data_IF_733468189385
#
_entry.id   IF_733468189385
#
_cell.length_a   1.000
_cell.length_b   1.000
_cell.length_c   1.000
_cell.angle_alpha   90.00
_cell.angle_beta   90.00
_cell.angle_gamma   90.00
#
_symmetry.space_group_name_H-M   'P 1'
#
loop_
_entity.id
_entity.type
_entity.pdbx_description
1 polymer ?
#
# COMPACT_ATOMS: atom_id res chain seq x y z
N UNK A 1 -30.41 -24.15 -14.77
CA UNK A 1 -29.61 -24.95 -14.28
C UNK A 1 -28.56 -24.53 -13.17
N UNK A 2 -28.24 -24.18 -11.67
CA UNK A 2 -27.87 -23.92 -10.88
C UNK A 2 -26.80 -24.70 -10.83
N UNK A 3 -25.31 -23.40 -11.22
CA UNK A 3 -23.74 -23.82 -10.89
C UNK A 3 -23.27 -24.03 -9.50
N UNK A 4 -23.34 -25.40 -8.95
CA UNK A 4 -22.55 -25.24 -7.08
C UNK A 4 -21.64 -24.92 -7.65
N UNK A 5 -21.34 -23.41 -6.23
CA UNK A 5 -20.05 -23.23 -5.64
C UNK A 5 -18.82 -24.74 -5.61
N UNK A 6 -18.06 -24.57 -6.31
CA UNK A 6 -16.74 -25.41 -5.93
C UNK A 6 -16.19 -25.41 -4.81
N UNK A 7 -16.39 -26.72 -4.25
CA UNK A 7 -15.64 -26.61 -2.77
C UNK A 7 -14.18 -26.46 -2.75
N UNK A 8 -13.76 -25.24 -2.36
CA UNK A 8 -11.83 -25.20 -2.21
C UNK A 8 -11.29 -26.17 -1.82
N UNK A 9 -10.82 -26.83 -2.26
CA UNK A 9 -10.40 -28.14 -1.53
C UNK A 9 -9.33 -27.54 -0.03
N UNK A 10 -9.66 -28.02 1.10
CA UNK A 10 -8.98 -27.62 2.26
C UNK A 10 -7.24 -27.55 2.31
N UNK A 11 -6.65 -28.42 1.52
CA UNK A 11 -5.42 -28.42 0.96
C UNK A 11 -4.92 -27.00 0.25
N UNK A 12 -5.39 -26.29 -0.05
CA UNK A 12 -5.26 -25.60 -0.93
C UNK A 12 -5.47 -24.07 0.36
N UNK A 13 -6.82 -24.11 0.57
CA UNK A 13 -6.91 -22.73 1.58
C UNK A 13 -5.77 -22.92 2.47
N UNK A 14 -4.93 -24.17 3.15
CA UNK A 14 -4.37 -24.11 4.11
C UNK A 14 -2.83 -23.84 3.23
N UNK A 15 -2.30 -24.25 2.46
CA UNK A 15 -1.77 -23.56 1.55
C UNK A 15 -1.57 -22.64 0.95
N UNK A 16 -2.95 -21.86 0.93
CA UNK A 16 -2.99 -20.63 0.06
C UNK A 16 -2.81 -19.24 1.74
N UNK A 17 -2.58 -20.24 2.90
CA UNK A 17 -2.84 -19.28 4.07
C UNK A 17 -1.37 -19.02 4.37
N UNK A 18 -0.79 -20.28 4.60
CA UNK A 18 0.63 -20.63 4.62
C UNK A 18 1.69 -19.09 4.05
N UNK A 19 0.97 -19.36 2.63
CA UNK A 19 1.83 -18.20 1.60
C UNK A 19 1.64 -17.03 2.08
N UNK A 20 0.40 -16.79 2.27
CA UNK A 20 -0.16 -15.23 2.79
C UNK A 20 0.95 -15.11 4.18
N UNK A 21 0.99 -15.71 5.10
CA UNK A 21 1.88 -15.43 6.31
C UNK A 21 2.91 -15.40 6.08
N UNK A 22 3.92 -16.17 4.88
CA UNK A 22 5.29 -16.01 4.41
C UNK A 22 5.46 -14.71 4.48
N UNK A 23 4.77 -14.56 3.00
CA UNK A 23 4.40 -13.47 2.43
C UNK A 23 4.59 -11.51 2.94
N UNK A 24 3.42 -12.14 4.25
CA UNK A 24 3.59 -11.18 5.21
C UNK A 24 4.68 -10.79 6.06
N UNK A 25 5.52 -11.69 6.68
CA UNK A 25 6.50 -11.73 7.18
C UNK A 25 7.75 -11.30 6.46
N UNK A 26 7.68 -11.30 5.12
CA UNK A 26 9.30 -11.05 4.31
C UNK A 26 8.29 -9.57 4.41
N UNK A 27 7.44 -8.90 3.82
CA UNK A 27 6.96 -7.44 3.78
C UNK A 27 7.83 -7.19 5.09
N UNK A 28 6.97 -7.37 6.31
CA UNK A 28 7.54 -6.77 7.65
C UNK A 28 9.13 -6.42 7.51
N UNK A 29 9.67 -7.73 7.14
CA UNK A 29 11.43 -7.74 7.06
C UNK A 29 12.11 -6.52 5.92
N UNK A 30 10.85 -6.54 5.10
CA UNK A 30 12.06 -5.49 4.02
C UNK A 30 11.32 -4.14 4.62
N UNK A 31 10.12 -3.91 5.25
CA UNK A 31 10.02 -2.60 5.91
C UNK A 31 11.18 -2.21 6.92
N UNK A 32 11.08 -3.38 7.74
CA UNK A 32 12.27 -3.13 8.89
C UNK A 32 13.73 -2.83 8.09
N UNK A 33 14.09 -3.45 7.38
CA UNK A 33 15.33 -3.15 6.52
C UNK A 33 15.39 -1.80 6.06
N UNK A 34 14.73 -1.35 5.42
CA UNK A 34 14.24 -0.29 4.67
C UNK A 34 14.50 1.21 5.45
N UNK A 35 13.75 1.23 6.94
CA UNK A 35 13.46 2.17 7.91
C UNK A 35 14.57 1.73 8.55
N UNK A 36 15.91 0.67 8.54
CA UNK A 36 17.30 0.95 9.30
C UNK A 36 17.97 1.68 8.93
N UNK A 37 18.44 2.66 9.44
CA UNK A 37 19.48 3.77 9.10
C UNK A 37 21.20 3.00 8.89
N UNK A 38 21.26 2.09 9.30
CA UNK A 38 22.42 1.51 9.47
C UNK A 38 22.43 0.66 8.00
N UNK A 39 21.34 0.67 7.58
CA UNK A 39 21.24 -0.33 6.01
C UNK A 39 21.58 0.39 4.69
N UNK A 40 22.03 0.30 3.64
CA UNK A 40 22.00 1.02 2.63
C UNK A 40 20.88 0.73 1.76
N UNK A 41 19.81 1.37 1.37
CA UNK A 41 18.29 0.65 0.64
C UNK A 41 18.92 -0.31 -0.41
N UNK A 42 20.62 0.42 -1.05
CA UNK A 42 20.56 -0.21 -2.63
C UNK A 42 21.40 -1.51 -2.07
N UNK A 43 21.39 -2.22 -1.16
CA UNK A 43 21.79 -3.45 -0.61
C UNK A 43 21.40 -4.01 -0.05
N UNK A 44 19.66 -3.57 -0.13
CA UNK A 44 18.62 -4.50 0.27
C UNK A 44 18.33 -5.39 -0.87
N UNK A 45 18.59 -6.38 -0.96
CA UNK A 45 18.39 -7.71 -1.67
C UNK A 45 16.81 -8.84 -1.49
N UNK A 46 16.38 -9.44 -1.89
CA UNK A 46 15.15 -10.35 -1.96
C UNK A 46 16.41 -11.38 -0.94
N UNK A 47 17.47 -11.95 -0.76
CA UNK A 47 18.47 -13.00 -0.09
C UNK A 47 18.67 -11.89 1.27
N UNK A 48 18.81 -11.16 1.68
CA UNK A 48 18.46 -10.50 2.69
C UNK A 48 17.31 -9.99 3.40
N UNK A 49 16.23 -9.81 2.30
CA UNK A 49 14.87 -9.65 3.53
C UNK A 49 14.80 -11.51 4.28
N UNK A 50 14.44 -12.41 2.72
CA UNK A 50 14.56 -13.80 3.87
C UNK A 50 15.73 -14.07 5.10
N UNK A 51 16.68 -13.72 4.96
CA UNK A 51 17.76 -13.82 5.66
C UNK A 51 17.05 -13.11 7.45
N UNK A 52 16.85 -11.99 7.01
CA UNK A 52 16.05 -11.04 8.34
C UNK A 52 14.69 -11.66 8.82
N UNK A 53 14.34 -12.38 7.92
CA UNK A 53 12.65 -12.91 8.22
C UNK A 53 12.90 -14.39 8.61
N UNK A 54 14.36 -15.13 8.32
CA UNK A 54 14.60 -16.58 8.75
C UNK A 54 13.63 -17.38 7.73
N UNK A 55 13.55 -16.71 6.87
CA UNK A 55 12.87 -17.77 5.45
C UNK A 55 13.90 -18.25 4.44
N UNK A 56 13.65 -19.36 4.02
CA UNK A 56 14.51 -19.89 2.87
C UNK A 56 14.84 -18.62 2.08
N UNK A 57 15.85 -18.34 1.05
CA UNK A 57 15.99 -17.82 -0.14
C UNK A 57 15.70 -18.37 -1.35
N UNK A 58 15.29 -19.80 -1.42
CA UNK A 58 14.51 -20.38 -2.02
C UNK A 58 12.89 -19.45 -2.44
N UNK A 59 13.01 -19.75 -1.04
CA UNK A 59 11.31 -19.50 -0.87
C UNK A 59 11.07 -17.97 -0.95
N UNK A 60 11.80 -16.98 -0.52
CA UNK A 60 11.19 -15.77 -0.57
C UNK A 60 11.47 -15.43 -2.51
N UNK A 61 12.04 -15.97 -3.06
CA UNK A 61 12.66 -15.84 -4.60
C UNK A 61 11.19 -16.76 -5.07
N UNK A 62 10.38 -17.50 -4.61
CA UNK A 62 8.81 -17.79 -4.98
C UNK A 62 7.90 -16.69 -4.59
N UNK A 63 8.01 -15.47 -3.71
CA UNK A 63 7.30 -14.24 -3.49
C UNK A 63 7.71 -13.29 -4.03
N UNK A 64 9.10 -13.29 -4.59
CA UNK A 64 9.18 -12.30 -5.19
C UNK A 64 10.35 -12.15 -6.29
N UNK A 65 9.55 -13.02 -7.47
CA UNK A 65 10.57 -14.01 -8.74
C UNK A 65 11.21 -12.41 -9.52
N UNK A 66 10.70 -11.09 -9.29
CA UNK A 66 11.40 -9.56 -9.96
C UNK A 66 12.02 -9.18 -9.16
N UNK A 67 12.69 -9.57 -7.87
CA UNK A 67 13.34 -9.11 -7.17
C UNK A 67 12.71 -7.85 -6.20
N UNK A 68 13.65 -6.74 -6.55
CA UNK A 68 12.99 -5.34 -5.55
C UNK A 68 11.87 -4.70 -5.75
N UNK A 69 11.37 -4.81 -7.63
CA UNK A 69 10.14 -4.51 -7.50
C UNK A 69 8.93 -5.28 -7.28
N UNK A 70 8.98 -6.29 -6.62
CA UNK A 70 8.02 -7.18 -6.60
C UNK A 70 7.75 -6.67 -4.98
N UNK A 71 8.41 -6.44 -4.18
CA UNK A 71 9.01 -6.32 -2.60
C UNK A 71 8.20 -4.92 -3.03
N UNK A 72 8.44 -3.86 -3.79
CA UNK A 72 7.75 -2.30 -3.97
C UNK A 72 6.24 -2.56 -4.08
N UNK A 73 6.01 -3.11 -5.23
CA UNK A 73 4.32 -3.53 -4.91
C UNK A 73 3.95 -3.63 -3.63
N UNK A 74 4.79 -5.24 -3.26
CA UNK A 74 3.84 -5.45 -2.00
C UNK A 74 3.66 -4.34 -0.91
N UNK A 75 4.57 -3.79 -0.85
CA UNK A 75 5.22 -2.54 0.07
C UNK A 75 3.33 -1.72 -0.53
N UNK A 76 3.07 -1.21 -1.54
CA UNK A 76 1.95 -0.61 -2.04
C UNK A 76 0.88 -1.16 -1.69
N UNK A 77 0.40 -2.46 -1.73
CA UNK A 77 -0.55 -3.71 -1.74
C UNK A 77 -0.78 -3.81 -0.38
N UNK A 78 0.03 -4.16 0.47
CA UNK A 78 -0.50 -4.00 1.97
C UNK A 78 -0.73 -2.62 2.74
N UNK A 79 -0.05 -1.55 2.49
CA UNK A 79 -0.82 -0.31 2.53
C UNK A 79 -2.18 0.03 1.92
N UNK A 80 -2.40 -0.11 0.83
CA UNK A 80 -4.22 0.12 0.79
C UNK A 80 -5.05 -1.14 1.27
N UNK A 81 -4.21 -2.16 1.42
CA UNK A 81 -5.44 -3.16 1.96
C UNK A 81 -6.09 -2.54 3.50
N UNK A 82 -4.70 -2.15 4.50
CA UNK A 82 -5.16 -1.67 5.31
C UNK A 82 -6.03 -0.43 5.35
N UNK A 83 -5.40 0.83 4.53
CA UNK A 83 -6.50 1.84 3.98
C UNK A 83 -8.17 1.01 4.01
N UNK A 84 -8.14 0.26 2.88
CA UNK A 84 -9.61 -0.15 2.14
C UNK A 84 -10.09 -0.75 3.75
N UNK A 85 -9.62 -1.22 4.78
CA UNK A 85 -10.20 -2.16 5.52
C UNK A 85 -10.65 -1.21 7.25
N UNK A 86 -10.06 0.27 7.28
CA UNK A 86 -10.29 0.92 8.13
C UNK A 86 -11.09 1.92 7.44
N UNK A 87 -11.39 2.68 6.13
CA UNK A 87 -12.54 2.93 5.72
C UNK A 87 -13.56 2.33 5.57
N UNK A 88 -13.24 0.81 5.06
CA UNK A 88 -14.81 0.09 5.23
C UNK A 88 -15.66 0.09 7.19
N UNK A 89 -14.53 0.28 7.72
CA UNK A 89 -15.01 0.27 9.19
C UNK A 89 -15.71 1.94 8.80
N UNK A 90 -15.18 2.73 9.17
CA UNK A 90 -15.90 3.68 9.20
C UNK A 90 -17.03 4.53 8.20
N UNK A 91 -17.14 3.82 6.98
CA UNK A 91 -18.53 3.97 6.49
C UNK A 91 -19.51 3.05 6.76
N UNK A 92 -19.15 1.92 7.90
CA UNK A 92 -20.07 1.62 8.36
C UNK A 92 -20.97 2.66 9.54
N UNK A 93 -20.35 3.26 9.65
CA UNK A 93 -21.27 4.32 10.53
C UNK A 93 -21.76 4.92 9.79
N UNK A 94 -21.71 5.33 8.86
CA UNK A 94 -22.66 6.39 7.89
C UNK A 94 -22.31 7.75 8.12
N UNK A 95 -21.19 8.06 7.66
CA UNK A 95 -20.37 9.24 7.91
C UNK A 95 -20.98 10.66 6.57
N UNK A 96 -20.94 11.91 6.95
CA UNK A 96 -21.31 12.70 6.02
C UNK A 96 -19.77 12.80 5.23
N UNK A 97 -20.31 12.30 4.20
CA UNK A 97 -19.63 12.18 2.40
C UNK A 97 -18.37 13.29 2.92
N UNK A 98 -17.99 14.43 3.01
CA UNK A 98 -17.07 15.20 3.38
C UNK A 98 -15.90 14.56 4.44
N UNK A 99 -16.33 14.08 5.34
CA UNK A 99 -15.74 13.29 6.72
C UNK A 99 -14.70 11.87 5.97
N UNK A 100 -15.97 11.25 4.92
CA UNK A 100 -15.05 10.12 4.99
C UNK A 100 -14.00 10.76 3.51
N UNK A 101 -14.10 11.54 2.66
CA UNK A 101 -13.12 12.14 2.26
C UNK A 101 -12.10 12.43 3.07
N UNK A 102 -11.92 13.32 3.76
CA UNK A 102 -11.05 13.71 4.94
C UNK A 102 -10.12 12.61 5.25
N UNK A 103 -10.78 11.54 5.86
CA UNK A 103 -10.76 9.83 6.73
C UNK A 103 -10.09 9.57 5.61
N UNK A 104 -9.88 9.24 4.61
CA UNK A 104 -9.69 8.50 3.29
C UNK A 104 -8.35 9.23 3.37
N UNK A 105 -7.80 10.35 3.23
CA UNK A 105 -7.06 11.20 3.02
C UNK A 105 -6.05 11.15 4.45
N UNK A 106 -6.20 11.21 5.18
CA UNK A 106 -5.47 10.96 6.58
C UNK A 106 -5.13 9.60 6.49
N UNK A 107 -5.98 8.34 6.77
CA UNK A 107 -5.59 7.26 6.59
C UNK A 107 -4.83 6.59 5.73
N UNK A 108 -4.70 7.32 4.39
CA UNK A 108 -3.33 6.87 3.41
C UNK A 108 -2.00 7.66 3.82
N UNK A 109 -2.24 8.73 4.43
CA UNK A 109 -1.03 9.94 4.77
C UNK A 109 -0.48 9.18 6.30
N UNK A 110 -1.05 8.93 6.88
CA UNK A 110 -0.77 7.87 8.52
C UNK A 110 0.12 6.64 8.17
N UNK A 111 -0.26 6.12 6.80
CA UNK A 111 -0.13 4.34 6.06
C UNK A 111 0.94 4.65 5.60
N UNK A 112 1.35 5.71 4.90
CA UNK A 112 2.79 6.56 4.18
C UNK A 112 3.80 6.79 5.56
N UNK A 113 3.28 7.49 6.73
CA UNK A 113 4.67 7.60 7.68
C UNK A 113 4.61 6.26 8.44
N UNK A 114 4.19 5.53 8.88
CA UNK A 114 4.09 4.05 9.11
C UNK A 114 5.14 3.46 8.34
N UNK A 115 5.09 3.56 7.08
CA UNK A 115 5.47 2.52 6.25
C UNK A 115 6.83 3.40 6.02
N UNK A 116 7.36 4.64 6.51
CA UNK A 116 8.50 5.61 5.85
C UNK A 116 9.67 5.31 4.94
N UNK A 117 10.93 5.17 5.11
CA UNK A 117 11.94 4.68 4.28
C UNK A 117 11.55 3.70 3.57
N UNK A 118 10.77 2.71 3.48
CA UNK A 118 10.29 1.70 2.68
C UNK A 118 9.05 2.08 1.99
N UNK A 119 8.06 2.96 2.14
CA UNK A 119 7.28 3.29 0.71
C UNK A 119 7.94 4.34 0.10
N UNK A 120 9.26 5.21 1.27
CA UNK A 120 9.67 6.50 0.08
C UNK A 120 10.88 6.00 -1.31
N UNK A 121 11.04 5.04 -0.97
CA UNK A 121 12.20 4.20 -1.93
C UNK A 121 11.22 3.50 -3.12
N UNK A 122 10.17 2.74 -2.59
CA UNK A 122 9.28 2.00 -3.53
C UNK A 122 8.17 3.41 -4.42
N UNK A 123 8.20 4.86 -3.87
CA UNK A 123 7.28 5.51 -4.63
C UNK A 123 8.35 6.18 -5.44
N UNK A 124 9.73 6.84 -5.42
CA UNK A 124 10.31 6.83 -6.25
C UNK A 124 10.85 5.66 -8.17
N UNK A 125 10.37 4.39 -7.55
CA UNK A 125 10.30 3.46 -8.37
C UNK A 125 9.18 3.12 -9.38
N UNK A 126 7.92 4.00 -8.71
CA UNK A 126 6.74 4.18 -9.60
C UNK A 126 6.45 3.58 -10.73
N UNK A 127 7.48 3.80 -11.42
CA UNK A 127 7.65 3.74 -12.87
C UNK A 127 7.74 2.57 -13.55
N UNK A 128 8.83 2.10 -13.03
CA UNK A 128 9.18 0.27 -13.20
C UNK A 128 8.10 0.04 -12.67
N UNK A 129 7.82 0.10 -11.06
CA UNK A 129 6.44 -0.95 -10.82
C UNK A 129 5.28 -0.89 -11.58
N UNK A 130 4.77 0.53 -12.37
CA UNK A 130 3.87 -0.09 -13.02
C UNK A 130 3.88 -0.51 -14.80
N UNK A 131 5.62 -0.23 -15.22
CA UNK A 131 6.27 -0.73 -16.27
C UNK A 131 5.92 -1.99 -16.37
N UNK A 132 6.20 -2.80 -15.11
CA UNK A 132 6.10 -4.35 -14.97
C UNK A 132 4.62 -4.66 -14.92
N UNK A 133 3.60 -3.94 -14.48
CA UNK A 133 2.16 -4.62 -14.32
C UNK A 133 1.93 -4.98 -12.92
N UNK A 134 2.58 -4.82 -12.12
CA UNK A 134 2.19 -4.94 -10.47
C UNK A 134 2.13 -3.67 -10.14
N UNK A 135 1.05 -2.76 -10.73
CA UNK A 135 0.83 -1.38 -9.71
C UNK A 135 -0.11 -1.86 -9.91
N UNK A 136 -1.53 -2.04 -9.45
CA UNK A 136 -3.13 -1.59 -9.13
C UNK A 136 -3.24 -0.35 -8.98
N UNK A 137 -2.92 0.31 -10.39
CA UNK A 137 -3.45 1.92 -10.60
C UNK A 137 -4.69 1.87 -10.70
N UNK A 138 -5.47 1.61 -10.04
CA UNK A 138 -7.09 2.13 -9.69
C UNK A 138 -7.54 2.32 -8.17
N UNK A 139 -7.09 1.23 -7.40
CA UNK A 139 -7.78 1.09 -6.28
C UNK A 139 -7.96 2.68 -5.17
N UNK A 140 -6.63 3.19 -4.99
CA UNK A 140 -6.75 4.58 -4.52
C UNK A 140 -7.55 5.86 -5.74
N UNK A 141 -7.68 5.65 -6.34
CA UNK A 141 -8.06 6.66 -7.15
C UNK A 141 -9.50 6.30 -7.51
N UNK A 142 -10.11 4.96 -7.52
CA UNK A 142 -11.56 4.59 -7.78
C UNK A 142 -12.17 4.88 -6.24
N UNK A 143 -11.24 4.51 -5.14
CA UNK A 143 -12.17 5.08 -3.73
C UNK A 143 -12.14 6.14 -3.77
N UNK A 144 -11.02 7.13 -3.73
CA UNK A 144 -11.21 8.60 -3.90
C UNK A 144 -13.00 8.97 -4.77
N UNK A 145 -12.83 8.69 -6.48
CA UNK A 145 -13.77 9.01 -6.87
C UNK A 145 -15.02 8.57 -6.45
N UNK A 146 -15.21 7.07 -5.65
CA UNK A 146 -16.40 7.08 -5.14
C UNK A 146 -17.51 7.82 -3.93
N UNK A 147 -16.05 8.04 -2.96
CA UNK A 147 -16.24 9.27 -2.43
C UNK A 147 -16.48 10.47 -2.58
N UNK A 148 -16.15 11.15 -3.48
CA UNK A 148 -16.15 12.32 -4.64
C UNK A 148 -17.55 12.11 -4.96
N UNK A 149 -17.90 11.39 -5.87
CA UNK A 149 -18.96 11.01 -5.90
C UNK A 149 -20.36 10.89 -5.19
N UNK A 150 -20.34 10.70 -4.07
CA UNK A 150 -21.14 10.39 -3.21
C UNK A 150 -21.18 12.14 -1.97
N UNK A 151 -20.22 12.74 -2.45
CA UNK A 151 -20.26 14.04 -2.03
C UNK A 151 -20.57 15.52 -2.88
N UNK A 152 -20.07 15.59 -4.26
CA UNK A 152 -21.00 16.03 -5.66
C UNK A 152 -20.65 15.36 -6.45
N UNK A 153 -21.56 14.66 -6.89
CA UNK A 153 -22.03 13.44 -7.95
C UNK A 153 -22.07 14.22 -9.34
N UNK A 154 -21.98 15.50 -9.77
CA UNK A 154 -21.93 16.88 -10.49
C UNK A 154 -20.29 17.01 -10.96
N UNK A 155 -19.67 17.07 -10.26
CA UNK A 155 -18.40 17.41 -10.35
C UNK A 155 -17.44 16.53 -9.88
N UNK A 156 -17.92 15.02 -9.68
CA UNK A 156 -16.84 14.03 -8.82
C UNK A 156 -15.36 14.02 -9.61
N UNK A 157 -15.45 13.85 -10.63
CA UNK A 157 -13.71 13.58 -11.16
C UNK A 157 -12.97 14.23 -11.64
N UNK A 158 -13.53 15.94 -11.70
CA UNK A 158 -12.64 17.26 -11.36
C UNK A 158 -12.32 17.33 -9.84
N UNK A 159 -13.45 17.46 -9.08
CA UNK A 159 -12.74 16.97 -7.50
C UNK A 159 -11.86 15.79 -7.11
N UNK A 160 -12.06 14.64 -7.77
CA UNK A 160 -10.65 13.70 -7.83
C UNK A 160 -9.53 13.88 -8.39
N UNK A 161 -9.70 14.03 -9.56
CA UNK A 161 -8.56 14.49 -10.11
C UNK A 161 -7.54 15.84 -8.91
N UNK A 162 -8.24 16.60 -8.96
CA UNK A 162 -7.30 17.93 -8.10
C UNK A 162 -7.33 17.46 -6.34
N UNK A 163 -7.66 16.59 -5.51
CA UNK A 163 -7.53 16.19 -4.28
C UNK A 163 -6.16 15.16 -4.85
N UNK A 164 -6.85 14.29 -5.85
CA UNK A 164 -5.76 13.25 -5.45
C UNK A 164 -4.26 13.59 -6.07
N UNK A 165 -4.34 15.04 -7.18
CA UNK A 165 -3.15 15.84 -7.67
C UNK A 165 -2.32 15.97 -6.65
N UNK A 166 -2.78 17.08 -5.65
CA UNK A 166 -2.77 17.76 -4.41
C UNK A 166 -2.31 17.02 -3.34
N UNK A 167 -2.67 16.15 -3.01
CA UNK A 167 -2.39 14.78 -2.05
C UNK A 167 -0.97 13.87 -2.64
N UNK A 168 -0.84 13.56 -4.16
CA UNK A 168 0.55 12.89 -4.30
C UNK A 168 1.20 14.13 -4.52
N UNK A 169 1.15 15.14 -4.88
CA UNK A 169 2.28 16.55 -4.75
C UNK A 169 2.85 16.44 -3.50
N UNK A 170 2.03 16.91 -2.22
CA UNK A 170 2.35 17.07 -1.11
C UNK A 170 3.22 16.03 -0.73
N UNK A 171 2.84 14.67 -0.94
CA UNK A 171 3.07 13.55 -0.79
C UNK A 171 4.74 12.85 -1.23
N UNK A 172 5.02 13.88 -2.29
CA UNK A 172 6.72 13.60 -3.21
C UNK A 172 7.15 14.57 -2.48
N UNK A 173 6.60 15.85 -2.15
CA UNK A 173 7.56 16.65 -1.76
C UNK A 173 7.80 16.12 -0.12
N UNK A 174 7.13 15.76 0.62
CA UNK A 174 7.30 15.08 1.78
C UNK A 174 8.73 14.04 1.94
N UNK A 175 8.15 12.67 1.06
CA UNK A 175 9.05 11.61 0.51
C UNK A 175 10.44 12.71 0.16
N UNK A 176 10.57 13.76 -0.19
CA UNK A 176 12.02 14.01 -1.30
C UNK A 176 13.11 14.61 0.02
N UNK A 177 12.30 15.34 0.77
CA UNK A 177 12.91 16.23 2.13
C UNK A 177 12.98 15.52 3.01
N UNK A 178 12.30 15.01 3.99
CA UNK A 178 12.29 14.09 5.16
C UNK A 178 11.24 13.43 5.62
N UNK A 179 11.17 11.71 5.44
CA UNK A 179 10.04 11.22 5.47
C UNK A 179 9.49 11.38 6.75
N UNK A 180 10.56 12.07 7.90
CA UNK A 180 10.56 12.02 9.34
C UNK A 180 9.95 13.21 10.18
N UNK A 181 9.65 14.01 9.10
CA UNK A 181 9.24 15.43 9.38
C UNK A 181 7.74 15.86 9.01
N UNK A 182 6.94 15.95 10.18
CA UNK A 182 5.63 15.55 10.64
C UNK A 182 4.94 16.34 9.63
N UNK A 183 4.77 16.70 8.50
CA UNK A 183 4.22 17.99 7.31
C UNK A 183 2.61 17.66 7.80
N UNK A 184 2.00 16.67 7.78
CA UNK A 184 0.56 16.42 8.27
C UNK A 184 0.31 16.55 9.19
N UNK A 185 0.88 16.67 10.52
CA UNK A 185 -0.11 17.18 11.34
C UNK A 185 0.11 18.76 11.62
N UNK A 186 0.79 19.50 10.45
CA UNK A 186 -0.03 20.73 10.09
C UNK A 186 -0.92 21.19 9.44
N UNK A 187 -1.51 20.06 8.84
CA UNK A 187 -2.74 20.51 8.18
C UNK A 187 -4.22 19.37 9.12
N UNK A 188 -3.78 19.30 10.25
CA UNK A 188 -5.12 18.28 10.67
C UNK A 188 -5.40 18.70 11.81
N UNK A 189 -4.81 20.35 12.31
CA UNK A 189 -5.28 21.11 13.34
C UNK A 189 -6.44 21.71 13.09
#
# INVERSE_FOLDING_TARGET
MSVEPLKQDGRMLRAQKTYDEVHKKLINSAVELFNNPLVSHEKITVSQVAKHAGVSVATAYNHFPENKLDIYGSLFQLGFKDVADELNAFLASSPKPESAIIMFLNTVANKVVELGNAIRFAWFEVREIQASGKWIQGEPYDVLYSLCKNYDPDNADQLTDEIFQMFNGATFLWLRYDPTYPVWSKYTD
#
